data_IF_436732256153
#
_entry.id   IF_436732256153
#
_cell.length_a   1.000
_cell.length_b   1.000
_cell.length_c   1.000
_cell.angle_alpha   90.00
_cell.angle_beta   90.00
_cell.angle_gamma   90.00
#
_symmetry.space_group_name_H-M   'P 1'
#
loop_
_entity.id
_entity.type
_entity.pdbx_description
1 polymer ?
#
# COMPACT_ATOMS: atom_id res chain seq x y z
N UNK A 1 37.57 7.16 30.74
CA UNK A 1 36.15 7.75 29.38
C UNK A 1 35.78 8.34 28.95
N UNK A 2 36.33 9.60 29.00
CA UNK A 2 35.26 10.62 29.12
C UNK A 2 36.07 11.88 27.73
N UNK A 3 37.14 10.72 26.72
CA UNK A 3 37.76 11.70 25.74
C UNK A 3 37.28 10.82 24.30
N UNK A 4 36.80 9.61 24.22
CA UNK A 4 36.37 9.00 23.25
C UNK A 4 35.25 9.55 22.90
N UNK A 5 34.50 10.11 23.51
CA UNK A 5 33.06 10.28 22.86
C UNK A 5 32.80 11.94 21.96
N UNK A 6 33.77 12.70 21.80
CA UNK A 6 34.33 13.78 21.25
C UNK A 6 34.66 13.59 19.73
N UNK A 7 34.86 12.22 19.12
CA UNK A 7 35.45 11.59 17.77
C UNK A 7 34.34 11.77 17.27
N UNK A 8 33.09 11.24 17.88
CA UNK A 8 31.75 10.73 16.75
C UNK A 8 31.26 11.71 16.68
N UNK A 9 31.10 12.91 16.94
CA UNK A 9 30.28 13.87 16.51
C UNK A 9 30.66 15.07 15.64
N UNK A 10 31.90 14.64 15.22
CA UNK A 10 32.13 15.61 13.21
C UNK A 10 32.27 14.55 12.40
N UNK A 11 32.35 13.22 12.68
CA UNK A 11 31.59 12.53 11.65
C UNK A 11 30.64 12.57 10.79
N UNK A 12 29.63 13.07 10.96
CA UNK A 12 27.84 13.01 10.56
C UNK A 12 28.01 14.35 9.62
N UNK A 13 28.81 15.56 9.52
CA UNK A 13 28.50 16.93 9.28
C UNK A 13 29.31 16.87 7.82
N UNK A 14 29.46 15.83 6.98
CA UNK A 14 30.46 16.34 5.66
C UNK A 14 29.75 15.21 5.14
N UNK A 15 28.58 15.33 4.52
CA UNK A 15 28.29 15.23 3.05
C UNK A 15 26.57 15.82 2.61
N UNK A 16 26.89 16.94 2.86
CA UNK A 16 25.43 17.75 2.45
C UNK A 16 26.30 18.39 1.38
N UNK A 17 26.28 17.86 0.66
CA UNK A 17 26.58 18.50 -1.27
C UNK A 17 25.61 19.10 -1.47
N UNK A 18 25.09 20.02 -1.46
CA UNK A 18 24.19 20.51 -1.97
C UNK A 18 23.46 20.87 -3.20
N UNK A 19 23.28 20.26 -3.89
CA UNK A 19 23.32 20.27 -5.81
C UNK A 19 21.82 20.71 -5.57
N UNK A 20 21.48 21.65 -6.56
CA UNK A 20 19.82 22.02 -6.50
C UNK A 20 19.18 20.87 -6.44
N UNK A 21 18.28 20.79 -5.10
CA UNK A 21 17.26 19.85 -5.61
C UNK A 21 16.10 20.62 -6.58
N UNK A 22 16.35 19.78 -7.28
CA UNK A 22 15.22 19.85 -8.83
C UNK A 22 13.94 19.45 -7.94
N UNK A 23 13.08 20.27 -7.97
CA UNK A 23 11.82 19.40 -6.97
C UNK A 23 11.25 18.95 -8.41
N UNK A 24 11.22 17.44 -8.87
CA UNK A 24 10.50 16.53 -9.42
C UNK A 24 8.96 17.32 -10.06
N UNK A 25 8.90 17.89 -10.89
CA UNK A 25 7.07 18.15 -10.33
C UNK A 25 6.99 16.82 -11.53
N UNK A 26 6.36 16.25 -10.38
CA UNK A 26 5.39 15.04 -10.90
C UNK A 26 4.13 15.18 -12.18
N UNK A 27 4.78 15.05 -13.35
CA UNK A 27 3.71 15.37 -14.17
C UNK A 27 3.06 13.58 -14.70
N UNK A 28 1.74 13.84 -14.87
CA UNK A 28 1.37 12.40 -14.97
C UNK A 28 0.78 12.91 -16.59
N UNK A 29 0.90 11.41 -17.16
CA UNK A 29 0.59 11.28 -18.55
C UNK A 29 -0.73 10.60 -18.16
N UNK A 30 -1.95 11.01 -19.02
CA UNK A 30 -3.66 10.19 -19.05
C UNK A 30 -3.09 9.20 -20.50
N UNK A 31 -3.84 8.00 -20.53
CA UNK A 31 -4.28 7.56 -21.86
C UNK A 31 -5.44 6.88 -21.72
N UNK A 32 -6.12 7.32 -22.96
CA UNK A 32 -7.16 6.45 -22.75
C UNK A 32 -7.75 6.04 -23.54
N UNK A 33 -8.24 4.68 -23.50
CA UNK A 33 -8.81 3.41 -24.36
C UNK A 33 -10.21 3.67 -24.61
N UNK A 34 -11.16 3.41 -25.81
CA UNK A 34 -12.43 3.48 -25.65
C UNK A 34 -12.53 2.01 -26.56
N UNK A 35 -13.77 1.11 -26.05
CA UNK A 35 -14.20 0.08 -27.00
C UNK A 35 -15.32 0.76 -27.57
N UNK A 36 -15.01 0.76 -28.81
CA UNK A 36 -16.16 1.05 -30.15
C UNK A 36 -16.81 0.20 -30.50
N UNK A 37 -16.40 -1.52 -30.66
CA UNK A 37 -17.15 -2.28 -31.36
C UNK A 37 -16.24 -3.70 -30.28
N UNK A 38 -17.04 -5.05 -30.21
CA UNK A 38 -16.51 -6.10 -29.49
C UNK A 38 -15.15 -6.17 -29.90
N UNK A 39 -14.30 -6.19 -29.22
CA UNK A 39 -12.68 -6.80 -29.43
C UNK A 39 -11.83 -5.00 -30.10
N UNK A 40 -12.41 -4.34 -30.29
CA UNK A 40 -11.28 -3.09 -31.03
C UNK A 40 -11.79 -2.07 -30.42
N UNK A 41 -10.70 -1.43 -30.06
CA UNK A 41 -10.23 -0.24 -29.19
C UNK A 41 -9.62 0.52 -29.58
N UNK A 42 -10.17 2.42 -29.53
CA UNK A 42 -9.26 3.14 -29.99
C UNK A 42 -8.73 3.87 -28.46
N UNK A 43 -7.34 4.29 -28.93
CA UNK A 43 -6.51 4.81 -27.74
C UNK A 43 -6.21 5.72 -28.19
N UNK A 44 -5.75 7.03 -27.03
CA UNK A 44 -5.14 8.28 -27.58
C UNK A 44 -4.32 8.76 -26.21
N UNK A 45 -3.14 9.29 -26.14
CA UNK A 45 -2.89 10.03 -25.11
C UNK A 45 -3.65 11.68 -25.13
N UNK A 46 -4.07 11.47 -23.60
CA UNK A 46 -4.79 13.39 -22.91
C UNK A 46 -3.61 14.24 -23.47
N UNK A 47 -4.10 15.50 -23.39
CA UNK A 47 -3.75 16.37 -23.75
C UNK A 47 -2.39 16.99 -22.38
N UNK A 48 -1.09 16.86 -22.67
CA UNK A 48 -0.20 17.23 -21.58
C UNK A 48 0.32 18.54 -21.66
N UNK A 49 0.30 19.21 -20.68
CA UNK A 49 0.62 20.79 -20.31
C UNK A 49 1.98 21.35 -21.36
N UNK A 50 3.03 19.92 -20.99
CA UNK A 50 4.43 20.68 -21.66
C UNK A 50 5.02 19.88 -22.49
N UNK A 51 4.73 18.70 -22.58
CA UNK A 51 4.92 17.59 -23.95
C UNK A 51 4.13 16.73 -24.38
N UNK A 52 4.36 16.34 -25.46
CA UNK A 52 3.20 15.65 -25.67
C UNK A 52 3.63 13.74 -25.55
N UNK A 53 3.09 13.09 -24.31
CA UNK A 53 3.06 11.72 -24.19
C UNK A 53 3.81 11.20 -24.95
N UNK A 54 2.85 10.67 -26.49
CA UNK A 54 3.67 10.38 -27.20
C UNK A 54 5.33 9.98 -27.57
N UNK A 55 5.61 11.31 -27.43
CA UNK A 55 6.81 11.49 -27.88
C UNK A 55 7.70 10.73 -26.38
N UNK A 56 7.39 10.81 -25.47
CA UNK A 56 8.37 9.89 -24.35
C UNK A 56 7.84 8.65 -23.95
N UNK A 57 6.72 8.79 -23.88
CA UNK A 57 6.16 7.25 -23.45
C UNK A 57 5.27 6.32 -24.87
N UNK A 58 5.99 5.00 -24.83
CA UNK A 58 5.09 4.09 -25.60
C UNK A 58 4.83 3.13 -24.94
N UNK A 59 3.15 2.67 -25.61
CA UNK A 59 2.92 1.20 -24.99
C UNK A 59 3.18 0.35 -25.32
N UNK A 60 3.23 -0.61 -24.86
CA UNK A 60 3.31 -2.09 -25.40
C UNK A 60 2.34 -2.67 -24.85
N UNK A 61 1.41 -3.35 -26.11
CA UNK A 61 0.12 -3.78 -25.74
C UNK A 61 0.38 -5.43 -25.62
N UNK A 62 -0.81 -5.98 -25.26
CA UNK A 62 -0.46 -7.32 -25.03
C UNK A 62 -0.07 -8.51 -26.15
N UNK A 63 0.00 -9.83 -26.15
CA UNK A 63 0.56 -10.43 -27.50
C UNK A 63 -1.18 -10.70 -28.61
N UNK A 64 -2.21 -10.23 -27.84
CA UNK A 64 -3.13 -10.90 -28.44
C UNK A 64 -3.79 -9.61 -28.78
N UNK A 65 -2.99 -8.27 -29.04
CA UNK A 65 -3.68 -7.32 -29.68
C UNK A 65 -3.04 -6.75 -30.42
N UNK A 66 -3.70 -6.19 -31.86
CA UNK A 66 -2.36 -5.28 -32.79
C UNK A 66 -2.53 -4.16 -32.88
N UNK A 67 -1.93 -2.98 -33.06
CA UNK A 67 -1.94 -1.90 -33.27
C UNK A 67 -1.82 -1.26 -34.64
N UNK A 68 -3.59 -0.56 -35.12
CA UNK A 68 -3.07 -0.55 -36.31
C UNK A 68 -3.39 1.46 -35.75
N UNK A 69 -2.32 2.12 -35.81
CA UNK A 69 -2.45 3.64 -35.46
C UNK A 69 -3.34 3.72 -34.47
N UNK A 70 -3.79 4.56 -33.86
CA UNK A 70 -4.77 4.95 -32.74
C UNK A 70 -6.16 3.83 -32.42
N UNK A 71 -6.09 3.12 -33.18
CA UNK A 71 -6.72 1.57 -33.42
C UNK A 71 -6.11 0.41 -32.91
N UNK A 72 -6.78 -0.60 -32.00
CA UNK A 72 -6.06 -1.73 -31.35
C UNK A 72 -6.73 -2.93 -31.32
N UNK A 73 -6.57 -4.04 -31.87
CA UNK A 73 -7.68 -5.24 -32.36
C UNK A 73 -7.25 -6.07 -31.51
N UNK A 74 -8.23 -6.86 -30.39
CA UNK A 74 -7.76 -7.85 -29.42
C UNK A 74 -8.25 -8.91 -29.78
N UNK A 75 -9.44 -8.92 -30.86
CA UNK A 75 -10.16 -10.10 -31.15
C UNK A 75 -11.06 -10.23 -30.42
N UNK A 76 -11.79 -11.59 -29.87
CA UNK A 76 -13.03 -12.16 -29.17
C UNK A 76 -12.84 -11.91 -27.45
N UNK A 77 -11.42 -12.19 -27.27
CA UNK A 77 -10.99 -12.11 -25.59
C UNK A 77 -10.79 -10.86 -25.05
N UNK A 78 -10.75 -9.59 -25.81
CA UNK A 78 -10.77 -8.42 -25.95
C UNK A 78 -9.52 -8.30 -24.91
N UNK A 79 -9.33 -6.72 -24.24
CA UNK A 79 -8.27 -6.32 -23.98
C UNK A 79 -7.39 -6.91 -22.73
N UNK A 80 -6.83 -8.23 -22.81
CA UNK A 80 -6.48 -9.00 -22.14
C UNK A 80 -4.79 -9.27 -22.02
N UNK A 81 -3.96 -9.06 -21.06
CA UNK A 81 -2.63 -9.58 -20.91
C UNK A 81 -1.86 -8.26 -20.58
N UNK A 82 -0.87 -8.05 -20.66
CA UNK A 82 0.33 -7.34 -19.32
C UNK A 82 0.26 -6.22 -20.80
N UNK A 83 -0.08 -4.90 -20.34
CA UNK A 83 0.32 -3.42 -20.73
C UNK A 83 1.20 -2.67 -19.87
N UNK A 84 2.42 -2.76 -20.65
CA UNK A 84 3.57 -2.07 -20.40
C UNK A 84 3.45 -0.43 -20.91
N UNK A 85 4.03 0.38 -20.35
CA UNK A 85 4.36 1.49 -21.06
C UNK A 85 5.91 1.67 -20.43
N UNK A 86 6.27 1.79 -21.54
CA UNK A 86 8.23 2.06 -21.86
C UNK A 86 8.62 4.11 -21.48
N UNK A 87 9.30 3.81 -21.14
CA UNK A 87 9.94 6.00 -20.51
C UNK A 87 8.85 6.46 -19.11
N UNK A 88 8.38 5.76 -18.51
CA UNK A 88 7.85 6.18 -17.17
C UNK A 88 9.14 6.52 -16.70
N UNK A 89 9.45 7.66 -15.84
CA UNK A 89 10.89 8.22 -15.09
C UNK A 89 11.59 9.33 -15.98
N UNK A 90 11.30 9.14 -17.57
CA UNK A 90 11.81 9.75 -18.33
C UNK A 90 11.14 11.23 -19.03
N UNK A 91 10.77 12.20 -17.65
CA UNK A 91 9.89 12.93 -18.07
C UNK A 91 8.28 12.80 -17.68
N UNK A 92 7.85 11.88 -17.35
CA UNK A 92 6.91 11.73 -16.30
C UNK A 92 6.25 10.76 -15.44
N UNK A 93 6.30 11.19 -14.47
CA UNK A 93 6.91 10.39 -12.80
C UNK A 93 5.37 9.56 -12.94
N UNK A 94 4.13 9.15 -13.39
CA UNK A 94 3.14 8.36 -13.87
C UNK A 94 2.44 8.09 -14.83
N UNK A 95 1.91 7.17 -15.40
CA UNK A 95 0.96 7.14 -16.46
C UNK A 95 -0.39 6.44 -16.14
N UNK A 96 -1.54 7.10 -16.68
CA UNK A 96 -2.92 7.00 -15.82
C UNK A 96 -3.62 6.26 -17.12
N UNK A 97 -3.94 4.67 -16.85
CA UNK A 97 -4.56 4.36 -18.36
C UNK A 97 -5.93 3.92 -18.12
N UNK A 98 -7.38 4.46 -18.55
CA UNK A 98 -8.80 4.77 -19.03
C UNK A 98 -8.86 4.31 -19.76
N UNK A 99 -9.51 3.04 -19.72
CA UNK A 99 -10.04 1.66 -20.43
C UNK A 99 -11.84 2.17 -19.71
N UNK A 100 -12.09 2.52 -21.02
CA UNK A 100 -13.74 2.34 -21.13
C UNK A 100 -14.70 1.42 -22.27
N UNK A 101 -15.10 0.91 -21.53
CA UNK A 101 -15.84 -0.31 -22.39
C UNK A 101 -17.32 0.26 -22.96
N UNK A 102 -18.02 -1.02 -23.71
CA UNK A 102 -19.27 0.32 -24.42
C UNK A 102 -20.38 -0.54 -23.61
N UNK A 103 -20.24 -0.97 -22.58
CA UNK A 103 -21.25 -1.50 -21.76
C UNK A 103 -21.11 -0.25 -20.37
N UNK A 104 -20.38 0.87 -20.86
CA UNK A 104 -20.33 2.16 -19.60
C UNK A 104 -19.20 2.06 -18.64
N UNK A 105 -18.65 0.84 -18.33
CA UNK A 105 -17.67 0.60 -17.19
C UNK A 105 -16.12 1.27 -17.74
N UNK A 106 -15.56 1.36 -16.93
CA UNK A 106 -14.43 2.57 -16.60
C UNK A 106 -13.52 1.53 -15.75
N UNK A 107 -12.49 1.96 -16.10
CA UNK A 107 -11.26 0.93 -14.65
C UNK A 107 -10.07 2.03 -15.61
N UNK A 108 -9.32 2.36 -14.33
CA UNK A 108 -8.07 3.70 -14.33
C UNK A 108 -6.90 2.46 -13.51
N UNK A 109 -6.07 2.53 -14.62
CA UNK A 109 -4.66 1.81 -14.13
C UNK A 109 -3.83 3.02 -13.76
N UNK A 110 -2.85 2.74 -12.81
CA UNK A 110 -1.72 3.73 -12.39
C UNK A 110 -0.56 3.34 -12.58
N UNK A 111 0.48 3.65 -14.31
CA UNK A 111 2.10 2.69 -13.97
C UNK A 111 3.16 3.80 -13.44
N UNK A 112 4.03 4.08 -12.77
CA UNK A 112 5.13 4.57 -11.72
C UNK A 112 6.12 4.15 -12.65
N UNK A 113 7.21 4.45 -12.07
CA UNK A 113 9.08 3.97 -12.71
C UNK A 113 9.23 2.72 -11.94
N UNK A 114 8.32 2.16 -10.71
CA UNK A 114 8.18 1.35 -9.77
C UNK A 114 7.39 0.15 -10.14
N UNK A 115 6.70 0.15 -10.83
CA UNK A 115 5.62 -0.69 -11.77
C UNK A 115 4.97 -0.27 -12.85
N UNK A 116 5.89 -0.86 -14.08
CA UNK A 116 5.47 0.08 -15.87
C UNK A 116 4.71 -0.58 -16.16
N UNK A 117 4.37 -1.74 -15.81
CA UNK A 117 3.27 -2.98 -16.21
C UNK A 117 2.45 -3.52 -15.40
N UNK A 118 1.30 -3.46 -15.97
CA UNK A 118 -0.49 -3.92 -15.51
C UNK A 118 -0.77 -5.04 -16.30
N UNK A 119 -1.38 -6.15 -15.50
CA UNK A 119 -2.25 -7.15 -15.92
C UNK A 119 -3.43 -6.39 -16.39
N UNK A 120 -3.95 -6.72 -17.89
CA UNK A 120 -5.56 -6.42 -18.13
C UNK A 120 -5.79 -7.54 -18.52
N UNK A 121 -7.43 -7.58 -18.08
CA UNK A 121 -8.37 -9.27 -17.73
C UNK A 121 -9.72 -9.17 -18.91
N UNK A 122 -9.81 -8.45 -19.48
CA UNK A 122 -10.75 -8.65 -20.72
C UNK A 122 -11.88 -7.53 -20.28
N UNK A 123 -13.09 -7.56 -21.07
CA UNK A 123 -14.11 -6.38 -20.98
C UNK A 123 -14.69 -6.68 -20.07
N UNK A 124 -15.69 -5.33 -19.72
CA UNK A 124 -17.42 -4.81 -19.53
C UNK A 124 -18.03 -6.00 -18.82
N UNK A 125 -17.80 -7.61 -19.46
CA UNK A 125 -18.55 -8.60 -18.53
C UNK A 125 -17.26 -9.07 -18.14
N UNK A 126 -16.53 -8.94 -17.08
CA UNK A 126 -15.89 -9.82 -15.83
C UNK A 126 -16.58 -10.89 -15.42
N UNK A 127 -15.82 -12.30 -16.67
CA UNK A 127 -15.86 -13.63 -16.31
C UNK A 127 -15.98 -13.99 -15.19
N UNK A 128 -15.22 -13.46 -14.75
CA UNK A 128 -14.70 -13.98 -13.31
C UNK A 128 -15.52 -14.56 -12.34
N UNK A 129 -15.67 -15.91 -11.99
CA UNK A 129 -16.54 -16.36 -11.19
C UNK A 129 -16.44 -15.28 -9.71
N UNK A 130 -17.30 -15.10 -8.79
CA UNK A 130 -16.83 -14.36 -7.71
C UNK A 130 -15.65 -15.02 -6.82
N UNK A 131 -15.27 -16.48 -6.92
CA UNK A 131 -14.22 -17.34 -6.71
C UNK A 131 -12.58 -16.96 -6.83
N UNK A 132 -12.49 -16.17 -8.04
CA UNK A 132 -11.26 -15.87 -9.06
C UNK A 132 -11.01 -13.87 -8.18
N UNK A 133 -12.23 -13.39 -8.43
CA UNK A 133 -11.63 -12.51 -7.86
C UNK A 133 -11.56 -12.28 -6.50
N UNK A 134 -12.35 -13.10 -5.24
CA UNK A 134 -11.97 -13.14 -3.98
C UNK A 134 -11.16 -13.96 -4.05
N UNK A 135 -10.07 -14.72 -4.56
CA UNK A 135 -8.96 -15.15 -4.47
C UNK A 135 -7.77 -14.09 -4.58
N UNK A 136 -8.10 -13.28 -5.93
CA UNK A 136 -7.53 -12.26 -6.09
C UNK A 136 -6.67 -11.17 -4.96
N UNK A 137 -8.04 -10.63 -4.56
CA UNK A 137 -8.08 -10.33 -3.31
C UNK A 137 -7.89 -10.27 -2.03
N UNK A 138 -7.91 -11.76 -1.61
CA UNK A 138 -7.58 -12.55 -0.58
C UNK A 138 -5.58 -12.64 -0.74
N UNK A 139 -4.90 -12.63 -2.05
CA UNK A 139 -3.48 -12.64 -2.12
C UNK A 139 -3.17 -10.95 -2.08
N UNK A 140 -3.79 -10.13 -2.81
CA UNK A 140 -3.06 -8.99 -2.58
C UNK A 140 -3.76 -8.54 -0.81
N UNK A 141 -4.10 -8.64 -0.55
CA UNK A 141 -4.69 -8.44 0.95
C UNK A 141 -3.19 -8.95 1.87
N UNK A 142 -3.19 -10.47 1.21
CA UNK A 142 -1.68 -10.89 2.13
C UNK A 142 -0.27 -9.77 1.80
N UNK A 143 -0.52 -10.07 0.85
CA UNK A 143 1.25 -8.89 -0.13
C UNK A 143 0.87 -7.57 0.80
N UNK A 144 -0.11 -6.59 0.66
CA UNK A 144 0.10 -5.84 1.36
C UNK A 144 -0.04 -5.59 2.58
N UNK A 145 0.09 -6.76 3.47
CA UNK A 145 0.51 -6.60 4.85
C UNK A 145 2.28 -7.08 4.98
N UNK A 146 2.46 -7.79 4.07
CA UNK A 146 3.84 -8.70 4.05
C UNK A 146 4.65 -7.39 3.58
N UNK A 147 4.31 -6.31 2.39
CA UNK A 147 5.34 -5.56 1.93
C UNK A 147 5.34 -4.43 2.57
N UNK A 148 4.17 -3.78 3.44
CA UNK A 148 3.78 -2.57 4.50
C UNK A 148 4.52 -2.75 5.57
N UNK A 149 5.49 -2.09 5.82
CA UNK A 149 6.78 -2.28 6.43
C UNK A 149 5.83 -1.31 8.14
N UNK A 150 5.03 -0.59 8.01
CA UNK A 150 4.35 0.03 9.14
C UNK A 150 3.11 -1.15 9.37
N UNK A 151 2.62 -1.90 8.70
CA UNK A 151 2.20 -2.93 9.15
C UNK A 151 2.39 -4.11 10.08
N UNK A 152 3.89 -4.20 9.83
CA UNK A 152 4.40 -5.46 9.86
C UNK A 152 5.20 -4.73 11.31
N UNK A 153 5.66 -3.87 11.45
CA UNK A 153 6.19 -3.11 13.17
C UNK A 153 4.65 -2.74 14.06
N UNK A 154 3.48 -2.86 13.51
CA UNK A 154 2.80 -2.66 14.47
C UNK A 154 2.45 -3.40 14.95
N UNK A 155 1.67 -4.57 13.94
CA UNK A 155 1.86 -5.98 14.59
C UNK A 155 2.65 -6.46 15.59
N UNK A 156 3.99 -6.90 14.91
CA UNK A 156 4.80 -7.01 15.89
C UNK A 156 4.89 -6.09 17.62
N UNK A 157 4.60 -4.82 17.28
CA UNK A 157 3.80 -4.35 18.36
C UNK A 157 3.16 -4.45 19.47
N UNK A 158 2.10 -4.60 18.84
CA UNK A 158 1.26 -5.68 19.55
C UNK A 158 1.28 -6.85 20.32
N UNK A 159 2.06 -7.64 19.38
CA UNK A 159 2.64 -8.95 19.66
C UNK A 159 3.16 -8.88 20.95
N UNK A 160 4.15 -7.75 21.07
CA UNK A 160 4.82 -7.44 22.42
C UNK A 160 4.14 -6.60 23.36
N UNK A 161 3.14 -6.21 23.06
CA UNK A 161 2.09 -4.95 24.09
C UNK A 161 1.15 -6.73 24.74
N UNK A 162 0.80 -7.63 24.33
CA UNK A 162 -0.29 -8.09 24.33
C UNK A 162 -0.04 -9.60 25.05
N UNK A 163 1.08 -9.95 24.20
CA UNK A 163 1.72 -11.05 24.16
C UNK A 163 0.84 -12.44 23.29
N UNK A 164 1.54 -13.77 23.56
CA UNK A 164 0.93 -14.94 22.45
C UNK A 164 -0.51 -15.40 23.10
N UNK A 165 -1.33 -14.63 23.00
CA UNK A 165 -2.23 -15.78 24.20
C UNK A 165 -3.80 -15.25 23.20
N UNK A 166 -4.93 -15.64 23.50
CA UNK A 166 -6.28 -15.71 22.87
C UNK A 166 -7.08 -14.03 22.21
N UNK A 167 -5.88 -12.59 23.49
CA UNK A 167 -6.70 -11.72 23.63
C UNK A 167 -5.76 -10.70 22.15
N UNK A 168 -4.55 -11.65 21.67
CA UNK A 168 -4.11 -10.69 21.01
C UNK A 168 -4.90 -11.41 19.30
N UNK A 169 -5.62 -12.24 19.81
CA UNK A 169 -6.43 -12.81 18.19
C UNK A 169 -7.70 -12.00 18.07
N UNK A 170 -8.09 -11.66 18.92
CA UNK A 170 -9.09 -10.31 19.46
C UNK A 170 -9.07 -9.00 19.40
N UNK A 171 -7.52 -8.97 19.40
CA UNK A 171 -6.87 -7.50 18.81
C UNK A 171 -6.60 -7.23 17.78
N UNK A 172 -6.00 -8.71 16.56
CA UNK A 172 -5.50 -8.10 15.25
C UNK A 172 -7.72 -8.13 14.51
N UNK A 173 -8.34 -8.95 14.86
CA UNK A 173 -9.82 -8.91 14.51
C UNK A 173 -10.32 -7.92 14.59
N UNK A 174 -9.91 -7.36 15.82
CA UNK A 174 -10.51 -5.51 15.84
C UNK A 174 -10.06 -4.39 15.45
N UNK A 175 -8.92 -4.94 15.21
CA UNK A 175 -8.16 -4.03 14.43
C UNK A 175 -8.75 -4.10 12.53
N UNK A 176 -8.89 -5.48 12.12
CA UNK A 176 -9.27 -5.59 10.31
C UNK A 176 -10.55 -4.99 10.43
N UNK A 177 -11.32 -5.67 11.63
CA UNK A 177 -12.42 -5.12 11.70
C UNK A 177 -12.91 -3.68 10.90
N UNK A 178 -12.02 -2.97 11.77
CA UNK A 178 -11.91 -1.14 11.82
C UNK A 178 -11.55 -0.78 10.69
N UNK A 179 -10.38 -1.21 10.09
CA UNK A 179 -9.93 -1.07 8.72
C UNK A 179 -10.65 -1.49 7.31
N UNK A 180 -11.47 -2.81 7.63
CA UNK A 180 -12.59 -2.77 6.55
C UNK A 180 -13.63 -1.87 6.53
N UNK A 181 -13.82 -1.19 8.01
CA UNK A 181 -14.57 -0.42 8.24
C UNK A 181 -14.04 1.10 7.20
N UNK A 182 -13.45 1.96 7.89
CA UNK A 182 -12.91 2.79 7.16
C UNK A 182 -12.71 2.63 4.88
N UNK A 183 -12.26 1.14 4.75
CA UNK A 183 -11.90 1.32 3.61
C UNK A 183 -13.42 1.21 2.97
N UNK A 184 -14.84 0.74 3.39
CA UNK A 184 -15.53 0.65 2.53
C UNK A 184 -16.13 2.13 2.41
N UNK A 185 -16.04 2.84 3.88
CA UNK A 185 -16.21 4.09 3.87
C UNK A 185 -15.66 4.98 3.06
N UNK A 186 -14.52 4.97 2.62
CA UNK A 186 -13.64 5.56 1.97
C UNK A 186 -14.01 4.79 0.18
N UNK A 187 -13.68 3.77 -0.46
CA UNK A 187 -14.12 3.28 -1.21
C UNK A 187 -15.58 4.14 -1.88
N UNK A 188 -16.61 3.92 -0.87
CA UNK A 188 -17.91 4.79 -1.57
C UNK A 188 -17.75 6.25 -1.46
N UNK A 189 -16.86 6.48 -1.35
CA UNK A 189 -16.50 8.46 -1.23
C UNK A 189 -17.19 9.01 -0.26
N UNK A 190 -17.78 8.72 0.80
CA UNK A 190 -17.95 8.98 1.78
C UNK A 190 -16.68 9.81 2.84
N UNK A 191 -15.24 9.05 2.67
CA UNK A 191 -14.33 9.23 3.89
C UNK A 191 -13.27 9.64 2.54
N UNK A 192 -12.78 10.67 2.63
CA UNK A 192 -11.73 10.94 1.58
C UNK A 192 -10.54 11.59 2.57
N UNK A 193 -9.56 11.51 2.75
CA UNK A 193 -8.74 12.44 3.51
C UNK A 193 -7.37 12.63 2.33
N UNK A 194 -6.62 13.68 2.93
CA UNK A 194 -5.23 13.63 2.41
C UNK A 194 -4.50 12.56 2.84
N UNK A 195 -3.12 12.27 2.15
CA UNK A 195 -2.47 11.24 2.64
C UNK A 195 -1.39 11.33 3.88
N UNK A 196 -0.79 12.62 3.80
CA UNK A 196 0.28 12.57 4.86
C UNK A 196 -0.14 12.88 6.20
N UNK A 197 -1.08 13.10 6.56
CA UNK A 197 -1.67 13.35 8.00
C UNK A 197 -2.30 11.94 8.16
N UNK A 198 -2.85 11.21 7.49
CA UNK A 198 -3.15 10.10 8.03
C UNK A 198 -1.87 9.01 7.59
N UNK A 199 -0.93 9.01 7.07
CA UNK A 199 0.35 8.42 7.13
C UNK A 199 0.93 8.49 8.62
N UNK A 200 1.31 9.97 8.80
CA UNK A 200 1.33 10.70 10.25
C UNK A 200 1.12 9.72 11.06
N UNK A 201 -0.39 9.91 11.55
CA UNK A 201 -1.03 9.17 12.48
C UNK A 201 -0.63 7.91 12.41
N UNK A 202 -0.89 7.16 11.62
CA UNK A 202 -0.02 5.45 11.54
C UNK A 202 1.10 5.40 11.78
N UNK A 203 2.10 6.34 11.56
CA UNK A 203 3.72 6.50 12.66
C UNK A 203 3.23 6.20 13.62
N UNK A 204 2.54 7.30 13.97
CA UNK A 204 2.31 7.76 15.51
C UNK A 204 2.05 6.70 16.45
N UNK A 205 0.73 6.08 15.62
CA UNK A 205 0.28 4.73 16.59
C UNK A 205 1.22 3.77 16.83
N UNK A 206 2.54 3.42 16.00
CA UNK A 206 3.11 2.54 16.04
C UNK A 206 4.08 3.42 17.24
N UNK A 207 4.72 4.20 17.37
CA UNK A 207 5.52 4.71 18.69
C UNK A 207 4.39 4.67 19.60
N UNK A 208 3.31 4.77 19.92
CA UNK A 208 2.74 4.76 20.92
C UNK A 208 2.49 3.26 21.12
N UNK A 209 1.82 2.33 20.50
CA UNK A 209 2.22 0.91 20.93
C UNK A 209 3.80 0.55 21.44
N UNK A 210 4.84 1.14 20.39
CA UNK A 210 5.90 0.48 21.15
C UNK A 210 6.36 1.50 22.62
N UNK A 211 5.86 2.34 22.90
CA UNK A 211 5.88 2.70 23.89
C UNK A 211 5.23 2.58 25.30
N UNK A 212 3.94 1.90 24.52
CA UNK A 212 3.25 0.92 25.50
C UNK A 212 3.65 0.02 26.09
N UNK A 213 4.26 -0.89 25.17
CA UNK A 213 4.88 -2.42 25.33
C UNK A 213 6.02 -2.06 26.15
N UNK A 214 7.30 -1.12 26.20
CA UNK A 214 8.34 -0.47 27.22
C UNK A 214 7.36 -0.65 28.71
N UNK A 215 6.36 0.08 28.81
CA UNK A 215 6.02 0.37 30.22
C UNK A 215 5.08 -0.72 30.90
N UNK A 216 5.16 -1.05 32.39
CA UNK A 216 5.10 -2.93 33.08
C UNK A 216 3.61 -2.55 33.57
N UNK A 217 2.96 -1.21 33.84
CA UNK A 217 1.98 -0.95 34.15
C UNK A 217 0.86 -1.02 33.35
N UNK A 218 -0.23 -1.41 34.21
CA UNK A 218 -1.18 -1.28 33.52
C UNK A 218 -2.01 -0.29 33.12
N UNK A 219 -1.72 0.24 31.60
CA UNK A 219 -2.71 0.83 30.62
C UNK A 219 -3.58 1.09 29.87
N UNK A 220 -4.67 2.02 30.10
CA UNK A 220 -5.74 1.79 28.92
C UNK A 220 -5.50 0.82 27.69
N UNK A 221 -4.71 0.73 26.92
CA UNK A 221 -3.22 0.35 25.97
C UNK A 221 -3.38 -1.73 26.53
N UNK A 222 -2.95 -1.51 27.74
CA UNK A 222 -2.68 -3.06 27.98
C UNK A 222 -4.12 -3.69 28.62
N UNK A 223 -5.20 -3.00 29.11
CA UNK A 223 -6.40 -3.21 29.45
C UNK A 223 -7.25 -3.78 28.79
N UNK A 224 -7.54 -2.78 27.61
CA UNK A 224 -8.13 -3.16 26.42
C UNK A 224 -7.61 -2.87 25.04
N UNK A 225 -6.53 -3.83 24.83
CA UNK A 225 -5.45 -3.76 23.83
C UNK A 225 -6.70 -4.16 22.32
N UNK A 226 -7.97 -4.62 22.10
CA UNK A 226 -8.84 -4.47 21.22
C UNK A 226 -8.99 -3.30 20.46
N UNK A 227 -9.56 -2.37 21.75
CA UNK A 227 -10.34 -1.09 21.66
C UNK A 227 -9.01 0.24 21.14
N UNK A 228 -8.21 -0.10 21.55
CA UNK A 228 -7.19 0.31 20.57
C UNK A 228 -6.75 0.16 19.19
N UNK A 229 -6.41 -1.18 19.08
CA UNK A 229 -6.25 -1.88 17.82
C UNK A 229 -7.10 -1.39 17.20
N UNK A 230 -8.61 -1.32 17.59
CA UNK A 230 -9.88 -0.98 16.95
C UNK A 230 -9.57 0.68 16.41
N UNK A 231 -9.69 1.56 17.12
CA UNK A 231 -9.19 2.88 16.83
C UNK A 231 -8.59 2.65 15.92
N UNK A 232 -6.93 2.32 15.85
CA UNK A 232 -5.59 2.51 15.09
C UNK A 232 -5.58 2.20 13.51
N UNK A 233 -7.02 0.81 13.55
CA UNK A 233 -7.34 0.43 12.73
C UNK A 233 -7.99 1.26 11.81
N UNK A 234 -9.13 1.66 12.40
CA UNK A 234 -9.81 2.90 11.46
C UNK A 234 -8.97 4.07 10.98
N UNK A 235 -7.77 4.62 11.66
CA UNK A 235 -6.80 5.17 10.56
C UNK A 235 -5.93 4.80 9.53
N UNK A 236 -5.91 3.19 9.95
CA UNK A 236 -5.22 2.57 8.95
C UNK A 236 -5.98 2.59 7.77
N UNK A 237 -6.91 2.03 7.88
CA UNK A 237 -7.50 2.19 7.03
C UNK A 237 -7.90 2.48 5.59
N UNK A 238 -7.70 4.47 6.28
CA UNK A 238 -7.80 5.47 5.31
C UNK A 238 -6.15 5.40 4.73
N UNK A 239 -5.51 5.33 5.21
CA UNK A 239 -3.89 5.36 4.31
C UNK A 239 -3.86 4.13 3.22
N UNK A 240 -4.43 3.50 3.07
CA UNK A 240 -4.62 2.40 1.94
C UNK A 240 -5.67 2.78 0.74
N UNK A 241 -6.49 3.35 1.15
CA UNK A 241 -8.46 4.04 0.74
C UNK A 241 -7.87 4.70 -0.77
N UNK A 242 -6.03 5.63 -0.71
CA UNK A 242 -5.90 5.99 -2.08
C UNK A 242 -5.17 5.03 -3.31
N UNK A 243 -4.59 3.78 -2.69
CA UNK A 243 -4.03 2.92 -3.13
C UNK A 243 -5.28 2.05 -4.08
N UNK A 244 -6.08 1.83 -3.45
CA UNK A 244 -7.21 0.96 -3.81
C UNK A 244 -8.09 1.88 -4.71
N UNK A 245 -8.29 2.79 -5.00
CA UNK A 245 -8.63 3.55 -5.93
C UNK A 245 -8.09 3.64 -7.24
N UNK A 246 -6.50 3.62 -6.96
CA UNK A 246 -5.40 3.02 -8.27
C UNK A 246 -5.32 1.56 -8.66
N UNK A 247 -5.58 0.81 -7.70
CA UNK A 247 -5.69 -0.77 -8.46
C UNK A 247 -6.95 -0.88 -8.92
N UNK A 248 -8.04 0.11 -8.97
CA UNK A 248 -8.90 -0.40 -9.47
C UNK A 248 -9.80 -1.46 -9.13
N UNK A 249 -11.21 -1.06 -8.16
CA UNK A 249 -12.29 -1.82 -7.62
C UNK A 249 -13.00 -2.27 -8.92
N UNK A 250 -13.25 -3.32 -9.00
CA UNK A 250 -14.75 -4.54 -9.63
C UNK A 250 -15.83 -3.44 -9.17
N UNK A 251 -16.06 -2.53 -10.38
CA UNK A 251 -17.74 -1.65 -9.77
C UNK A 251 -18.94 -2.75 -9.16
N UNK A 252 -19.01 -3.89 -9.69
CA UNK A 252 -20.18 -4.64 -9.80
C UNK A 252 -19.99 -5.87 -8.11
N UNK A 253 -18.20 -6.06 -8.05
CA UNK A 253 -18.23 -6.89 -6.40
C UNK A 253 -17.41 -6.34 -6.00
N UNK A 254 -17.28 -4.66 -5.85
CA UNK A 254 -16.80 -4.07 -4.97
C UNK A 254 -16.54 -4.56 -3.44
N UNK A 255 -17.69 -4.99 -2.91
CA UNK A 255 -17.82 -5.39 -1.40
C UNK A 255 -17.57 -6.97 -1.18
N UNK A 256 -17.10 -7.70 -2.42
CA UNK A 256 -16.51 -8.91 -2.37
C UNK A 256 -15.14 -8.59 -2.22
N UNK A 257 -14.28 -8.00 -3.16
CA UNK A 257 -13.26 -7.61 -3.33
C UNK A 257 -13.08 -6.74 -2.26
N UNK A 258 -13.06 -6.51 -1.19
CA UNK A 258 -13.14 -5.24 -0.06
C UNK A 258 -13.08 -6.48 1.13
N UNK A 259 -14.80 -7.37 1.13
CA UNK A 259 -13.89 -8.23 2.39
C UNK A 259 -13.01 -9.41 1.89
N UNK A 260 -12.98 -9.72 0.75
CA UNK A 260 -11.84 -10.48 0.72
C UNK A 260 -10.62 -10.57 0.98
N UNK A 261 -10.36 -8.71 0.22
CA UNK A 261 -9.02 -8.28 0.51
C UNK A 261 -8.49 -8.28 2.59
N UNK A 262 -10.11 -7.93 2.98
CA UNK A 262 -9.52 -8.04 4.77
C UNK A 262 -9.19 -9.24 5.31
N UNK A 263 -9.78 -10.16 4.60
CA UNK A 263 -9.63 -12.06 4.73
C UNK A 263 -7.84 -12.13 4.42
N UNK A 264 -7.56 -11.58 3.38
CA UNK A 264 -6.17 -11.61 3.39
C UNK A 264 -5.05 -10.85 4.15
N UNK A 265 -5.53 -9.50 4.35
CA UNK A 265 -5.09 -9.00 5.67
C UNK A 265 -5.00 -9.32 6.98
N UNK A 266 -6.16 -10.23 7.55
CA UNK A 266 -5.89 -11.02 8.94
C UNK A 266 -5.19 -12.35 8.31
N UNK A 267 -5.21 -12.77 7.28
CA UNK A 267 -4.10 -14.37 7.13
C UNK A 267 -2.78 -13.79 7.08
N UNK A 268 -2.05 -12.20 6.73
CA UNK A 268 -1.08 -11.99 6.46
C UNK A 268 -1.12 -11.53 8.26
N UNK A 269 -1.21 -11.00 8.71
CA UNK A 269 -1.28 -10.34 10.29
C UNK A 269 -1.09 -11.39 10.93
N UNK A 270 -1.94 -13.11 10.80
CA UNK A 270 -1.71 -13.72 11.50
C UNK A 270 -0.02 -14.80 10.93
N UNK A 271 0.06 -14.88 9.81
CA UNK A 271 1.12 -15.23 9.47
C UNK A 271 2.85 -14.74 10.10
N UNK A 272 2.39 -13.07 10.25
CA UNK A 272 3.34 -12.56 10.93
C UNK A 272 3.68 -12.72 12.17
N UNK A 273 2.69 -12.98 13.16
CA UNK A 273 2.30 -13.38 13.90
C UNK A 273 3.36 -14.71 14.69
N UNK A 274 2.74 -15.80 13.54
CA UNK A 274 3.31 -17.47 13.51
C UNK A 274 4.61 -17.34 13.35
N UNK A 275 4.97 -16.43 12.62
CA UNK A 275 6.58 -16.24 12.46
C UNK A 275 7.20 -15.73 13.02
N UNK A 276 6.87 -14.86 14.12
CA UNK A 276 7.83 -13.76 15.02
C UNK A 276 7.95 -15.33 16.44
N UNK A 277 6.39 -15.87 16.44
CA UNK A 277 6.01 -17.16 17.49
C UNK A 277 7.08 -18.13 17.35
N UNK A 278 7.72 -18.32 15.56
CA UNK A 278 8.75 -19.50 15.60
C UNK A 278 10.07 -19.36 15.79
N UNK A 279 10.27 -17.59 15.43
CA UNK A 279 11.09 -16.93 15.68
C UNK A 279 11.88 -17.15 17.23
N UNK A 280 10.57 -16.85 18.18
CA UNK A 280 11.06 -16.73 19.28
C UNK A 280 10.84 -18.15 20.04
N UNK A 281 9.97 -19.08 19.23
CA UNK A 281 10.38 -20.66 19.97
C UNK A 281 11.76 -20.99 19.82
N UNK A 282 12.46 -20.91 18.61
CA UNK A 282 13.73 -21.44 18.16
C UNK A 282 15.06 -21.07 19.04
N UNK A 283 15.05 -19.35 19.26
CA UNK A 283 15.75 -18.67 20.04
C UNK A 283 15.42 -18.65 21.67
N UNK A 284 14.48 -19.25 21.93
CA UNK A 284 13.91 -18.80 23.25
C UNK A 284 15.20 -19.23 24.04
N UNK A 285 15.82 -20.66 23.82
CA UNK A 285 17.11 -21.32 24.65
C UNK A 285 18.05 -20.18 25.03
N UNK A 286 18.75 -19.22 24.15
CA UNK A 286 19.28 -17.78 24.43
C UNK A 286 19.26 -17.06 25.13
N UNK A 287 20.27 -16.94 26.29
CA UNK A 287 19.72 -15.60 27.53
C UNK A 287 19.90 -14.39 26.51
N UNK A 288 20.50 -14.11 25.69
CA UNK A 288 20.69 -12.71 24.61
C UNK A 288 18.71 -12.55 24.47
N UNK A 289 17.73 -13.31 24.31
CA UNK A 289 16.67 -13.23 24.00
C UNK A 289 16.03 -12.40 24.98
N UNK A 290 15.74 -12.54 25.94
CA UNK A 290 15.93 -11.88 27.09
C UNK A 290 15.36 -10.17 27.28
N UNK A 291 17.32 -9.94 26.58
CA UNK A 291 17.89 -8.25 26.28
C UNK A 291 17.10 -7.90 24.86
N UNK A 292 16.75 -8.50 24.34
CA UNK A 292 16.22 -8.51 22.87
C UNK A 292 15.11 -7.50 22.88
N UNK A 293 13.90 -7.48 23.65
CA UNK A 293 12.76 -7.11 24.00
C UNK A 293 12.82 -5.47 24.27
N UNK A 294 13.44 -5.14 24.76
CA UNK A 294 14.00 -3.45 25.00
C UNK A 294 14.54 -2.69 23.38
N UNK A 295 15.35 -3.79 23.15
CA UNK A 295 16.37 -3.27 21.81
C UNK A 295 15.31 -3.24 20.58
N UNK A 296 14.12 -4.51 20.59
CA UNK A 296 13.50 -4.37 19.27
C UNK A 296 12.12 -3.05 19.57
N UNK A 297 11.61 -3.35 21.00
CA UNK A 297 10.67 -1.89 21.09
C UNK A 297 11.55 -0.50 20.56
N UNK A 298 12.40 -0.35 20.94
CA UNK A 298 13.28 1.03 21.08
C UNK A 298 13.70 1.68 19.67
N UNK A 299 14.39 0.13 18.87
CA UNK A 299 14.36 0.47 17.10
C UNK A 299 12.53 0.56 16.25
N UNK A 300 11.93 -0.23 16.81
CA UNK A 300 10.48 0.21 15.79
C UNK A 300 10.21 1.41 16.50
N UNK A 301 10.45 2.06 17.56
CA UNK A 301 9.55 3.23 17.93
C UNK A 301 11.10 4.59 17.57
N UNK A 302 11.73 4.37 16.94
CA UNK A 302 12.59 5.15 16.59
C UNK A 302 12.52 5.17 14.81
N UNK A 303 12.39 4.04 14.34
CA UNK A 303 11.80 4.51 12.95
C UNK A 303 10.30 4.98 12.58
N UNK A 304 10.12 4.44 13.14
CA UNK A 304 8.41 4.65 13.39
C UNK A 304 8.24 6.76 13.69
N UNK A 305 9.48 6.95 14.76
CA UNK A 305 9.61 8.37 15.11
C UNK A 305 10.18 9.46 13.83
N UNK A 306 10.79 8.80 13.33
CA UNK A 306 11.71 9.40 12.10
C UNK A 306 10.39 9.38 10.94
N UNK A 307 9.95 8.42 10.80
CA UNK A 307 8.54 8.22 9.61
C UNK A 307 7.63 9.48 10.08
N UNK A 308 7.29 9.45 11.42
CA UNK A 308 6.29 10.50 12.03
C UNK A 308 6.57 11.92 11.41
N UNK A 309 7.69 12.27 11.96
CA UNK A 309 8.35 12.98 11.61
C UNK A 309 8.41 13.70 10.27
N UNK A 310 8.71 12.63 9.35
CA UNK A 310 9.17 13.19 7.79
C UNK A 310 7.81 13.25 7.12
N UNK A 311 6.81 12.41 7.86
CA UNK A 311 5.15 12.86 7.30
C UNK A 311 4.43 14.20 7.83
N UNK A 312 4.99 14.24 8.71
CA UNK A 312 4.14 15.72 10.13
C UNK A 312 5.00 16.59 8.87
N UNK A 313 6.45 16.85 8.21
CA UNK A 313 6.64 17.48 7.79
C UNK A 313 6.21 18.20 6.07
N UNK A 314 5.98 16.69 5.61
CA UNK A 314 5.21 16.70 4.04
C UNK A 314 3.42 17.14 4.35
N UNK A 315 3.33 17.40 5.52
CA UNK A 315 1.54 18.34 5.36
C UNK A 315 2.17 19.80 5.19
N UNK A 316 3.02 20.30 5.62
CA UNK A 316 3.65 22.11 5.67
C UNK A 316 4.23 22.23 4.31
N UNK A 317 5.17 21.42 3.58
CA UNK A 317 5.32 21.25 2.70
C UNK A 317 4.85 21.71 1.02
#
# INVERSE_FOLDING_TARGET
>A
MRRLAAGLLIGLTGLATTGPAQAHEMSMAEMQVRETTPGEFVWQWGATEKRPANEVLTPVWPENCHEDGNQLHCGEDGLQGTLAVKGIGDGFSAALIKVYWRDGQSRVYTLTSSQTSVQLYGAADDRRGMGEIASAYVVLGIEHILQGVDHLLFVIGLLFLVGFNRRLLWTITAFTAAHSLTLILSALGWLVLRPPPVEASIALSIVLVAGEALHKEQTIARRWPSLVAFLFGLVHGLGFAGALKEIGLPENHMLVALLTFNVGVEIGQLMTVGAAWAVWRALSKWPLMLKARPVALYGIGSVASYWAWSRVAAIFA
#
